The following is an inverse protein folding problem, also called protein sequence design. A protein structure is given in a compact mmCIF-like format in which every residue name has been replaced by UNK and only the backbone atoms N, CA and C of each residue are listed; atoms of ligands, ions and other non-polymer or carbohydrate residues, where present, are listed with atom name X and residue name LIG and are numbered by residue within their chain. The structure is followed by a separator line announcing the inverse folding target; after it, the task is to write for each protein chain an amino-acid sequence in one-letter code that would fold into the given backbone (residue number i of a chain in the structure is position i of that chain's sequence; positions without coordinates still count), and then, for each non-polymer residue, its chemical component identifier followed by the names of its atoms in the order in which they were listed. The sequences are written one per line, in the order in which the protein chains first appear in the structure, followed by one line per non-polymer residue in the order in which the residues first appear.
data_IF_389126776284
#
_entry.id   IF_389126776284
#
_cell.length_a   1.000
_cell.length_b   1.000
_cell.length_c   1.000
_cell.angle_alpha   90.00
_cell.angle_beta   90.00
_cell.angle_gamma   90.00
#
_symmetry.space_group_name_H-M   'P 1'
#
loop_
_entity.id
_entity.type
_entity.pdbx_description
1 polymer ?
#
# COMPACT_ATOMS: atom_id res chain seq x y z
N UNK A 1 5.97 -17.30 7.17
CA UNK A 1 5.78 -16.31 5.71
C UNK A 1 6.54 -15.26 6.28
N UNK A 2 8.20 -14.59 6.20
CA UNK A 2 8.47 -13.44 6.03
C UNK A 2 9.00 -12.31 5.33
N UNK A 3 8.70 -10.75 5.12
CA UNK A 3 8.27 -10.65 3.79
C UNK A 3 9.75 -9.38 4.47
N UNK A 4 10.43 -9.16 3.70
CA UNK A 4 11.84 -8.24 3.29
C UNK A 4 12.16 -7.18 2.31
N UNK A 5 11.79 -5.86 2.63
CA UNK A 5 11.61 -4.77 1.61
C UNK A 5 12.67 -3.66 1.81
N UNK A 6 13.48 -3.53 0.94
CA UNK A 6 14.64 -2.47 1.08
C UNK A 6 13.17 -1.18 1.66
N UNK A 7 14.34 -0.23 2.43
CA UNK A 7 13.96 1.69 2.12
C UNK A 7 14.74 2.19 0.80
N UNK A 8 14.00 2.49 0.00
CA UNK A 8 14.01 2.66 -1.31
C UNK A 8 14.45 5.02 -1.07
N UNK A 9 14.82 5.47 -1.18
CA UNK A 9 15.33 6.74 -1.13
C UNK A 9 14.29 7.21 -1.84
N UNK A 10 13.59 8.73 -1.57
CA UNK A 10 13.05 9.10 -2.01
C UNK A 10 11.54 8.91 -2.29
N UNK A 11 11.30 7.47 -1.77
CA UNK A 11 9.86 6.92 -2.57
C UNK A 11 9.48 6.78 -0.56
N UNK A 12 7.77 6.86 -0.83
CA UNK A 12 6.92 6.55 0.47
C UNK A 12 6.19 5.04 0.18
N UNK A 13 6.64 4.23 0.36
CA UNK A 13 5.96 2.75 0.28
C UNK A 13 5.03 2.31 0.92
N UNK A 14 3.53 1.45 1.07
CA UNK A 14 2.53 0.98 1.45
C UNK A 14 3.38 -0.30 1.32
N UNK A 15 3.25 -1.23 2.54
CA UNK A 15 3.39 -2.67 2.11
C UNK A 15 2.55 -2.97 3.16
N UNK A 16 1.43 -3.89 2.37
CA UNK A 16 0.16 -4.51 2.95
C UNK A 16 0.74 -6.27 3.14
N UNK A 17 0.96 -6.36 4.62
CA UNK A 17 0.94 -7.81 4.96
C UNK A 17 -0.82 -8.93 5.13
N UNK A 18 -1.12 -9.46 3.78
CA UNK A 18 -2.82 -10.16 4.19
C UNK A 18 -2.17 -11.75 4.88
N UNK A 19 -2.00 -11.67 5.78
CA UNK A 19 -1.91 -13.08 6.09
C UNK A 19 -3.56 -14.12 6.12
N UNK A 20 -4.62 -13.41 5.62
CA UNK A 20 -5.80 -14.38 5.40
C UNK A 20 -5.74 -14.97 3.86
N UNK A 21 -4.69 -13.97 2.97
CA UNK A 21 -4.85 -14.06 1.62
C UNK A 21 -3.17 -15.07 1.96
N UNK A 22 -2.66 -14.49 2.20
CA UNK A 22 -1.13 -15.22 2.81
C UNK A 22 -0.27 -14.61 1.37
N UNK A 23 -0.51 -13.67 1.27
CA UNK A 23 0.12 -12.52 0.24
C UNK A 23 0.60 -10.98 0.91
N UNK A 24 1.84 -10.84 0.19
CA UNK A 24 2.03 -9.42 0.72
C UNK A 24 2.01 -8.62 -1.05
N UNK A 25 1.56 -7.34 -0.61
CA UNK A 25 1.61 -6.35 -1.92
C UNK A 25 2.40 -5.45 -1.32
N UNK A 26 3.59 -4.20 -2.32
CA UNK A 26 4.28 -2.83 -2.28
C UNK A 26 3.26 -2.28 -3.01
N UNK A 27 3.01 -1.15 -3.01
CA UNK A 27 2.92 0.19 -3.59
C UNK A 27 3.59 1.23 -3.32
N UNK A 28 3.80 2.04 -4.04
CA UNK A 28 4.21 3.21 -4.15
C UNK A 28 2.75 3.94 -4.00
N UNK A 29 3.60 5.04 -2.36
CA UNK A 29 2.16 6.21 -2.21
C UNK A 29 2.31 7.31 -3.14
N UNK A 30 1.18 7.89 -3.56
CA UNK A 30 1.00 9.29 -4.32
C UNK A 30 1.85 10.10 -4.02
N UNK A 31 2.23 10.88 -4.56
CA UNK A 31 3.12 12.03 -4.23
C UNK A 31 1.88 13.22 -3.24
N UNK A 32 1.07 13.13 -3.56
CA UNK A 32 0.30 14.50 -3.13
C UNK A 32 -1.03 13.19 -2.77
N UNK A 33 -2.06 13.59 -1.86
CA UNK A 33 -3.21 12.92 -2.11
C UNK A 33 -3.40 11.72 -1.31
N UNK A 34 -3.84 10.45 -1.27
CA UNK A 34 -4.44 9.78 -0.49
C UNK A 34 -3.86 8.25 -1.36
N UNK A 35 -3.33 7.04 -0.83
CA UNK A 35 -3.03 5.92 -0.76
C UNK A 35 -4.20 4.90 0.13
N UNK A 36 -5.14 4.40 -0.45
CA UNK A 36 -6.33 4.34 0.55
C UNK A 36 -6.43 2.56 0.12
N UNK A 37 -5.91 1.86 1.30
CA UNK A 37 -6.24 0.20 1.92
C UNK A 37 -7.48 -0.31 1.49
N UNK A 38 -8.38 -0.44 0.91
CA UNK A 38 -9.55 -1.04 1.20
C UNK A 38 -9.39 -2.85 1.41
N UNK A 39 -10.32 -3.35 2.91
CA UNK A 39 -10.48 -4.76 3.40
C UNK A 39 -12.04 -4.92 2.96
N UNK A 40 -11.83 -5.88 2.84
CA UNK A 40 -13.40 -7.27 2.94
C UNK A 40 -13.05 -7.77 3.61
N UNK A 41 -13.99 -8.53 4.53
CA UNK A 41 -13.73 -9.33 5.27
C UNK A 41 -12.60 -10.02 5.72
N UNK A 42 -11.51 -9.46 6.27
CA UNK A 42 -10.86 -9.15 6.92
C UNK A 42 -9.48 -9.33 5.73
N UNK A 43 -9.57 -9.47 4.61
CA UNK A 43 -8.96 -9.78 3.93
C UNK A 43 -8.24 -8.36 2.40
N UNK A 44 -7.13 -7.71 2.42
CA UNK A 44 -7.20 -6.91 1.72
C UNK A 44 -8.13 -7.25 0.16
N UNK A 45 -9.13 -6.31 -0.18
CA UNK A 45 -9.95 -6.33 -1.33
C UNK A 45 -8.95 -5.50 -2.53
N UNK A 46 -8.41 -4.31 -2.14
CA UNK A 46 -7.95 -3.55 -3.17
C UNK A 46 -7.48 -2.47 -2.58
N UNK A 47 -5.76 -1.46 -3.45
CA UNK A 47 -5.26 -0.59 -3.49
C UNK A 47 -5.70 0.62 -4.03
N UNK A 48 -6.32 1.81 -3.57
CA UNK A 48 -7.01 2.74 -4.54
C UNK A 48 -5.92 4.00 -4.52
N UNK A 49 -5.67 4.83 -5.46
CA UNK A 49 -4.94 6.17 -5.22
C UNK A 49 -5.66 7.09 -5.68
N UNK A 50 -6.08 8.21 -4.94
CA UNK A 50 -6.46 9.38 -4.75
C UNK A 50 -5.73 10.66 -4.86
N UNK A 51 -5.27 10.90 -6.71
CA UNK A 51 -4.40 12.14 -6.40
C UNK A 51 -5.14 13.16 -6.33
N UNK A 52 -4.15 14.26 -5.95
CA UNK A 52 -4.60 15.82 -5.48
C UNK A 52 -3.95 16.90 -5.93
N UNK A 53 -3.77 17.49 -6.67
CA UNK A 53 -2.88 18.77 -6.81
C UNK A 53 -2.78 19.30 -5.53
N UNK A 54 -1.19 19.78 -5.26
CA UNK A 54 -0.90 20.79 -4.53
C UNK A 54 -1.29 22.07 -4.92
N UNK A 55 -2.09 22.73 -4.29
CA UNK A 55 -2.00 24.24 -4.38
C UNK A 55 -0.86 25.21 -3.68
#
# INVERSE_FOLDING_TARGET
MTVSHPVVPGKVLVIVIDGVQGKAKVAEAVEHGFTIVETAKGKTARIKFEESELF
#
